data_IF_167554395267
#
_entry.id   IF_167554395267
#
_cell.length_a   1.000
_cell.length_b   1.000
_cell.length_c   1.000
_cell.angle_alpha   90.00
_cell.angle_beta   90.00
_cell.angle_gamma   90.00
#
_symmetry.space_group_name_H-M   'P 1'
#
loop_
_entity.id
_entity.type
_entity.pdbx_description
1 polymer ?
#
# COMPACT_ATOMS: atom_id res chain seq x y z
N UNK A 1 19.75 9.40 7.03
CA UNK A 1 17.89 9.37 6.72
C UNK A 1 17.95 8.26 8.01
N UNK A 2 16.59 8.42 8.34
CA UNK A 2 16.04 7.67 9.77
C UNK A 2 14.50 7.71 9.57
N UNK A 3 14.32 6.39 10.29
CA UNK A 3 12.94 6.89 10.89
C UNK A 3 12.33 7.85 11.67
N UNK A 4 11.32 8.85 12.17
CA UNK A 4 10.96 9.11 13.75
C UNK A 4 10.64 8.49 14.56
N UNK A 5 10.54 6.95 14.74
CA UNK A 5 10.20 6.24 15.61
C UNK A 5 9.98 4.94 14.79
N UNK A 6 10.49 4.06 15.79
CA UNK A 6 10.17 2.73 15.72
C UNK A 6 9.29 1.84 16.52
N UNK A 7 8.51 1.08 16.35
CA UNK A 7 7.26 0.11 16.58
C UNK A 7 7.22 -1.28 16.81
N UNK A 8 7.03 -2.18 17.40
CA UNK A 8 6.90 -3.55 16.82
C UNK A 8 5.64 -3.91 17.73
N UNK A 9 4.60 -4.41 16.80
CA UNK A 9 3.77 -5.12 17.74
C UNK A 9 3.02 -6.15 17.03
N UNK A 10 2.47 -7.20 17.78
CA UNK A 10 2.47 -8.86 17.37
C UNK A 10 3.46 -9.16 15.93
N UNK A 11 4.77 -9.20 16.79
CA UNK A 11 5.68 -9.75 15.51
C UNK A 11 5.69 -8.88 13.81
N UNK A 12 5.04 -7.85 14.04
CA UNK A 12 5.09 -6.81 12.64
C UNK A 12 5.81 -5.51 13.03
N UNK A 13 6.85 -5.06 12.31
CA UNK A 13 7.53 -4.09 12.73
C UNK A 13 6.86 -2.86 12.17
N UNK A 14 7.26 -1.42 12.96
CA UNK A 14 6.81 -0.43 11.56
C UNK A 14 8.19 0.76 11.97
N UNK A 15 7.99 1.55 10.61
CA UNK A 15 8.86 2.56 10.69
C UNK A 15 7.77 3.94 10.29
N UNK A 16 8.44 4.76 11.06
CA UNK A 16 7.07 6.31 11.17
C UNK A 16 8.14 7.33 10.94
N UNK A 17 7.62 8.39 9.66
CA UNK A 17 8.05 9.49 9.20
C UNK A 17 6.92 10.48 9.64
N UNK A 18 7.44 11.58 10.68
CA UNK A 18 6.44 12.03 11.04
C UNK A 18 5.72 13.33 10.26
N UNK A 19 4.35 13.86 10.12
CA UNK A 19 4.26 14.91 9.57
C UNK A 19 2.28 15.10 9.84
N UNK A 20 1.81 16.43 9.60
CA UNK A 20 0.98 16.99 10.30
C UNK A 20 -0.28 16.70 8.99
N UNK A 21 -0.59 16.76 7.71
CA UNK A 21 -1.68 16.76 7.40
C UNK A 21 -2.34 15.08 6.88
N UNK A 22 -2.21 14.36 7.35
CA UNK A 22 -2.66 12.98 6.84
C UNK A 22 -2.08 11.83 7.41
N UNK A 23 -2.46 10.40 6.95
CA UNK A 23 -1.17 9.31 6.85
C UNK A 23 -1.15 8.60 5.75
N UNK A 24 0.03 7.77 5.58
CA UNK A 24 0.38 6.85 4.36
C UNK A 24 0.62 5.71 5.25
N UNK A 25 -0.12 4.94 4.74
CA UNK A 25 0.25 3.23 5.50
C UNK A 25 0.97 2.58 4.06
N UNK A 26 1.99 2.58 4.14
CA UNK A 26 2.74 1.75 3.31
C UNK A 26 2.42 0.06 3.45
N UNK A 27 2.65 -0.78 3.23
CA UNK A 27 2.64 -2.45 3.31
C UNK A 27 3.17 -2.72 2.81
N UNK A 28 4.39 -3.43 2.90
CA UNK A 28 5.50 -4.06 1.94
C UNK A 28 5.29 -5.30 1.45
N UNK A 29 6.04 -6.48 0.28
CA UNK A 29 5.63 -7.13 0.14
C UNK A 29 6.05 -8.51 0.92
N UNK A 30 5.97 -9.75 0.32
CA UNK A 30 6.08 -11.04 1.32
C UNK A 30 7.45 -11.07 1.75
N UNK A 31 7.85 -11.09 3.07
CA UNK A 31 9.50 -11.02 4.02
C UNK A 31 10.12 -9.49 3.55
N UNK A 32 8.77 -8.32 3.44
CA UNK A 32 9.83 -7.66 3.13
C UNK A 32 9.91 -6.48 4.55
N UNK A 33 10.89 -5.86 4.91
CA UNK A 33 11.49 -4.94 5.88
C UNK A 33 10.80 -3.57 5.83
N UNK A 34 10.96 -2.90 6.80
CA UNK A 34 10.28 -1.55 6.39
C UNK A 34 11.42 -0.66 5.53
N UNK A 35 12.54 -1.16 5.76
CA UNK A 35 13.74 -0.06 4.92
C UNK A 35 13.46 -0.57 2.95
N UNK A 36 13.07 -2.45 3.09
CA UNK A 36 13.67 -2.84 1.50
C UNK A 36 14.52 -2.45 0.73
N UNK A 37 14.60 -3.05 -0.50
CA UNK A 37 15.83 -2.94 -1.20
C UNK A 37 16.39 -1.30 -1.08
N UNK A 38 17.83 -0.93 -1.01
CA UNK A 38 18.21 -0.01 -1.36
C UNK A 38 17.59 1.35 0.11
N UNK A 39 16.73 0.73 1.21
CA UNK A 39 16.23 1.66 1.74
C UNK A 39 15.09 2.88 0.99
N UNK A 40 14.67 1.94 -0.32
CA UNK A 40 13.51 2.75 -1.32
C UNK A 40 11.96 2.87 -0.19
N UNK A 41 11.67 2.10 1.38
CA UNK A 41 10.63 2.82 1.65
C UNK A 41 10.98 3.68 2.45
N UNK A 42 12.36 3.75 3.19
CA UNK A 42 12.76 5.10 4.09
C UNK A 42 12.52 6.19 2.95
N UNK A 43 13.51 6.19 1.85
CA UNK A 43 13.53 6.71 0.97
C UNK A 43 12.22 7.85 0.41
N UNK A 44 11.19 6.86 -0.16
CA UNK A 44 9.61 7.05 -0.18
C UNK A 44 9.07 7.67 1.25
N UNK A 45 9.27 7.04 2.51
CA UNK A 45 8.21 7.53 3.19
C UNK A 45 8.73 9.42 3.67
N UNK A 46 10.12 9.41 3.66
CA UNK A 46 11.28 11.08 3.54
C UNK A 46 10.38 12.06 2.67
N UNK A 47 10.44 11.28 1.10
CA UNK A 47 9.71 11.86 0.15
C UNK A 47 8.65 13.09 0.16
N UNK A 48 7.72 11.72 0.89
CA UNK A 48 6.39 12.35 0.88
C UNK A 48 6.02 12.84 1.99
N UNK A 49 6.62 12.99 2.90
CA UNK A 49 6.47 13.98 4.67
C UNK A 49 7.02 15.20 4.14
N UNK A 50 8.32 14.67 3.25
CA UNK A 50 9.09 16.82 2.67
C UNK A 50 8.08 17.42 2.12
N UNK A 51 7.16 16.39 1.22
CA UNK A 51 6.35 17.28 -0.29
C UNK A 51 5.18 17.64 0.82
N UNK A 52 4.62 16.54 0.98
CA UNK A 52 2.63 16.81 1.65
C UNK A 52 2.83 16.74 3.04
N UNK A 53 3.99 16.92 3.63
CA UNK A 53 3.74 17.15 5.61
C UNK A 53 3.09 16.08 5.77
N UNK A 54 2.40 14.74 5.01
CA UNK A 54 1.55 13.48 5.65
C UNK A 54 2.70 12.70 5.67
N UNK A 55 2.19 12.22 7.55
CA UNK A 55 2.71 11.05 8.19
C UNK A 55 2.89 9.78 7.17
N UNK A 56 3.74 9.33 7.00
CA UNK A 56 4.30 7.54 6.40
C UNK A 56 4.46 6.74 7.65
N UNK A 57 3.91 5.46 7.58
CA UNK A 57 3.57 4.76 8.56
C UNK A 57 4.00 3.03 7.47
N UNK A 58 5.69 3.05 7.77
CA UNK A 58 6.22 1.90 6.99
C UNK A 58 6.12 0.18 7.87
N UNK A 59 4.93 -0.21 7.39
CA UNK A 59 4.77 -1.90 7.95
C UNK A 59 5.76 -3.21 7.37
N UNK A 60 6.35 -3.76 7.99
CA UNK A 60 6.78 -4.82 7.27
C UNK A 60 6.02 -5.92 7.09
N UNK A 61 6.17 -7.17 6.47
CA UNK A 61 5.25 -8.48 6.06
C UNK A 61 5.89 -9.58 6.65
N UNK A 62 6.60 -9.96 7.41
CA UNK A 62 7.07 -11.13 8.22
C UNK A 62 6.37 -12.25 7.84
N UNK A 63 6.67 -13.55 7.14
CA UNK A 63 6.17 -14.35 6.73
C UNK A 63 5.46 -15.54 7.64
N UNK A 64 5.58 -15.30 8.70
CA UNK A 64 5.27 -16.12 9.75
C UNK A 64 3.51 -15.91 10.64
N UNK A 65 3.70 -14.73 9.91
CA UNK A 65 2.15 -14.27 10.21
C UNK A 65 1.08 -14.37 9.31
N UNK A 66 -0.01 -15.09 9.75
CA UNK A 66 -0.95 -15.12 8.56
C UNK A 66 -1.56 -13.72 8.12
N UNK A 67 -1.81 -13.86 6.73
CA UNK A 67 -2.11 -12.56 6.28
C UNK A 67 -3.40 -11.28 6.84
N UNK A 68 -4.78 -12.53 7.47
CA UNK A 68 -5.56 -11.81 8.09
C UNK A 68 -5.06 -10.87 9.28
N UNK A 69 -4.23 -11.65 10.23
CA UNK A 69 -4.14 -11.19 11.28
C UNK A 69 -2.60 -9.99 10.89
N UNK A 70 -1.72 -10.23 9.84
CA UNK A 70 -0.77 -9.15 10.06
C UNK A 70 -2.27 -7.53 9.25
N UNK A 71 -2.30 -7.85 8.41
CA UNK A 71 -3.15 -6.90 7.61
C UNK A 71 -3.69 -6.09 8.97
N UNK A 72 -4.52 -6.83 9.58
CA UNK A 72 -5.10 -6.39 10.70
C UNK A 72 -4.57 -6.02 12.11
N UNK A 73 -3.04 -6.28 12.36
CA UNK A 73 -2.20 -5.54 13.17
C UNK A 73 -1.54 -4.44 12.84
N UNK A 74 -1.65 -4.24 11.01
CA UNK A 74 -1.08 -2.99 10.18
C UNK A 74 -2.00 -1.99 10.58
N UNK A 75 -3.26 -2.15 10.46
CA UNK A 75 -4.66 -1.38 10.48
C UNK A 75 -4.77 -0.79 11.56
N UNK A 76 -4.63 -1.46 12.78
CA UNK A 76 -4.74 -1.58 14.63
C UNK A 76 -3.66 -0.46 14.96
N UNK A 77 -2.62 -0.74 14.35
CA UNK A 77 -1.11 0.24 14.79
C UNK A 77 -1.81 1.64 14.48
N UNK A 78 -2.27 1.83 12.80
CA UNK A 78 -2.79 2.58 11.88
C UNK A 78 -3.64 3.52 12.33
N UNK A 79 -4.94 2.92 12.97
CA UNK A 79 -5.82 3.08 13.20
C UNK A 79 -5.76 4.30 15.13
N UNK A 80 -4.90 3.34 16.41
CA UNK A 80 -4.29 4.14 17.24
C UNK A 80 -3.33 5.19 16.82
N UNK A 81 -2.43 5.16 15.59
CA UNK A 81 -1.71 6.27 15.31
C UNK A 81 -3.15 7.65 14.93
N UNK A 82 -4.00 7.42 14.29
CA UNK A 82 -4.89 8.24 13.88
C UNK A 82 -5.48 9.24 15.04
N UNK A 83 -5.96 8.24 16.30
CA UNK A 83 -6.68 8.62 17.49
C UNK A 83 -6.11 9.53 18.20
N UNK A 84 -4.24 8.79 17.85
CA UNK A 84 -3.65 9.74 19.10
C UNK A 84 -3.10 11.29 18.23
N UNK A 85 -3.59 11.24 17.31
CA UNK A 85 -3.85 12.15 16.46
C UNK A 85 -5.17 13.26 16.21
N UNK A 86 -4.75 14.98 16.90
CA UNK A 86 -6.20 15.85 16.31
C UNK A 86 -6.40 16.06 15.36
N UNK A 87 -5.92 15.63 14.12
CA UNK A 87 -6.03 16.11 13.03
C UNK A 87 -5.47 15.12 11.95
N UNK A 88 -5.66 14.21 11.30
CA UNK A 88 -5.66 13.45 10.67
C UNK A 88 -6.73 13.83 9.49
N UNK A 89 -6.42 14.42 8.60
CA UNK A 89 -7.64 14.68 7.75
C UNK A 89 -7.59 13.71 6.48
N UNK A 90 -6.40 12.91 6.26
CA UNK A 90 -6.67 12.10 4.92
C UNK A 90 -5.86 10.89 5.11
N UNK A 91 -6.02 9.43 4.98
CA UNK A 91 -5.62 8.00 5.29
C UNK A 91 -5.74 7.80 4.18
N UNK A 92 -4.06 7.26 3.54
CA UNK A 92 -4.08 6.21 2.07
C UNK A 92 -3.20 5.31 2.44
N UNK A 93 -3.87 4.17 1.32
CA UNK A 93 -2.74 2.52 1.37
C UNK A 93 -1.88 2.54 0.25
N UNK A 94 -0.64 2.35 0.60
CA UNK A 94 0.05 1.78 -0.62
C UNK A 94 0.54 0.55 -0.33
N UNK A 95 0.18 -0.81 -0.46
CA UNK A 95 0.42 -2.43 -0.75
C UNK A 95 1.32 -2.54 -1.88
N UNK A 96 2.51 -3.19 -1.43
CA UNK A 96 3.09 -3.88 -2.67
C UNK A 96 3.33 -5.22 -3.16
N UNK A 97 3.22 -5.83 -4.13
CA UNK A 97 2.89 -7.20 -4.10
C UNK A 97 1.84 -7.87 -2.86
N UNK A 98 2.51 -8.87 -2.31
CA UNK A 98 1.40 -9.18 -1.17
C UNK A 98 0.83 -8.04 0.08
N UNK A 99 1.77 -7.02 0.22
CA UNK A 99 0.70 -5.81 1.05
C UNK A 99 -0.24 -5.07 -0.08
N UNK A 100 -0.35 -5.39 -1.19
CA UNK A 100 -1.43 -4.74 -2.43
C UNK A 100 -2.44 -6.20 -2.50
N UNK A 101 -2.15 -7.32 -2.49
CA UNK A 101 -2.67 -8.42 -2.21
C UNK A 101 -3.52 -8.42 -0.51
N UNK A 102 -3.11 -8.05 0.59
CA UNK A 102 -3.84 -8.04 1.44
C UNK A 102 -4.74 -6.66 1.52
N UNK A 103 -4.65 -5.55 0.85
CA UNK A 103 -5.06 -4.61 0.70
C UNK A 103 -6.50 -5.05 0.00
N UNK A 104 -6.25 -5.74 -1.04
CA UNK A 104 -7.40 -6.17 -1.79
C UNK A 104 -8.13 -6.98 -1.42
N UNK A 105 -8.00 -8.33 -0.29
CA UNK A 105 -8.46 -9.21 0.27
C UNK A 105 -9.71 -8.60 1.34
N UNK A 106 -8.90 -7.79 2.08
CA UNK A 106 -9.26 -7.19 3.67
C UNK A 106 -9.79 -5.67 3.86
N UNK A 107 -9.11 -4.87 2.67
CA UNK A 107 -9.45 -3.46 2.58
C UNK A 107 -10.77 -2.63 3.11
N UNK A 108 -11.60 -3.58 2.71
CA UNK A 108 -13.60 -3.37 3.01
C UNK A 108 -13.34 -3.07 4.36
N UNK A 109 -12.71 -3.32 5.24
CA UNK A 109 -13.20 -3.36 6.60
C UNK A 109 -12.47 -1.92 7.21
N UNK A 110 -12.07 -1.18 6.56
CA UNK A 110 -10.94 -0.11 7.37
C UNK A 110 -11.73 0.85 6.14
N UNK A 111 -12.89 1.74 6.54
CA UNK A 111 -13.34 2.64 5.93
C UNK A 111 -12.52 3.82 5.91
N UNK A 112 -12.09 3.88 7.06
CA UNK A 112 -10.59 5.45 7.33
C UNK A 112 -9.73 5.44 6.13
N UNK A 113 -9.23 4.83 5.20
CA UNK A 113 -8.72 4.68 4.06
C UNK A 113 -9.60 5.00 2.98
N UNK A 114 -9.23 6.24 2.45
CA UNK A 114 -9.88 6.91 1.24
C UNK A 114 -9.24 6.60 -0.09
N UNK A 115 -7.87 6.06 -0.18
CA UNK A 115 -7.48 6.21 -1.42
C UNK A 115 -6.69 4.75 -1.11
N UNK A 116 -6.77 4.08 -2.06
CA UNK A 116 -5.70 2.72 -1.99
C UNK A 116 -5.01 2.79 -3.57
N UNK A 117 -3.45 2.45 -3.47
CA UNK A 117 -2.31 1.96 -4.39
C UNK A 117 -2.15 0.30 -3.89
N UNK A 118 -2.38 -0.43 -5.64
CA UNK A 118 -2.51 -1.85 -4.59
C UNK A 118 -1.32 -2.12 -6.03
N UNK A 119 0.30 -2.26 -5.63
CA UNK A 119 0.97 -2.28 -6.84
C UNK A 119 1.20 -3.99 -6.70
N UNK A 120 1.32 -4.08 -7.90
CA UNK A 120 2.00 -5.76 -8.73
C UNK A 120 1.44 -6.64 -7.88
N UNK A 121 0.51 -6.55 -7.23
CA UNK A 121 -0.71 -7.53 -6.18
C UNK A 121 -0.50 -8.85 -7.01
N UNK A 122 -0.22 -10.19 -6.37
CA UNK A 122 -0.40 -11.78 -6.85
C UNK A 122 -1.34 -12.12 -7.44
N UNK A 123 -2.05 -11.35 -9.26
CA UNK A 123 -3.80 -11.78 -9.59
C UNK A 123 -3.90 -13.26 -9.39
N UNK A 124 -3.24 -14.53 -9.33
CA UNK A 124 -3.64 -15.44 -9.59
C UNK A 124 -3.22 -16.13 -8.17
N UNK A 125 -3.12 -15.68 -7.10
CA UNK A 125 -2.40 -16.43 -5.60
C UNK A 125 -4.16 -15.80 -4.94
N UNK A 126 -4.66 -16.49 -4.69
CA UNK A 126 -6.19 -16.76 -3.82
C UNK A 126 -6.76 -15.32 -4.71
N UNK A 127 -6.96 -15.57 -5.91
CA UNK A 127 -8.40 -14.52 -6.33
C UNK A 127 -9.41 -14.33 -6.28
N UNK A 128 -9.99 -15.91 -5.70
CA UNK A 128 -11.48 -15.54 -5.35
C UNK A 128 -11.34 -14.61 -3.98
N UNK A 129 -10.29 -14.71 -2.90
CA UNK A 129 -9.92 -13.96 -2.05
C UNK A 129 -10.28 -12.31 -2.14
N UNK A 130 -9.05 -11.92 -3.06
CA UNK A 130 -8.97 -10.80 -3.38
C UNK A 130 -10.34 -9.88 -4.24
N UNK A 131 -10.81 -11.01 -5.30
CA UNK A 131 -12.27 -10.50 -5.59
C UNK A 131 -13.38 -10.29 -4.65
N UNK A 132 -13.55 -11.15 -4.03
CA UNK A 132 -14.38 -10.91 -2.70
C UNK A 132 -14.38 -9.74 -1.76
N UNK A 133 -12.94 -9.05 -1.88
CA UNK A 133 -12.46 -8.25 -0.75
C UNK A 133 -13.40 -7.08 -2.07
N UNK A 134 -12.42 -6.67 -2.83
CA UNK A 134 -12.47 -5.83 -4.10
C UNK A 134 -13.76 -5.55 -3.87
N UNK A 135 -14.82 -6.44 -4.32
CA UNK A 135 -16.03 -6.22 -4.69
C UNK A 135 -16.91 -5.40 -3.30
N UNK A 136 -16.43 -6.11 -2.34
CA UNK A 136 -16.58 -5.30 -1.01
C UNK A 136 -16.32 -3.44 -0.67
N UNK A 137 -15.28 -3.33 -1.29
CA UNK A 137 -14.70 -1.73 -0.79
C UNK A 137 -15.64 -1.26 -1.09
N UNK A 138 -15.91 -0.02 -0.22
CA UNK A 138 -16.97 0.96 -0.32
C UNK A 138 -17.06 1.89 -2.12
N UNK A 139 -18.16 2.13 -2.20
CA UNK A 139 -17.77 3.09 -3.35
C UNK A 139 -17.31 4.64 -3.35
N UNK A 140 -17.00 4.99 -2.29
CA UNK A 140 -16.63 6.61 -1.85
C UNK A 140 -15.14 5.93 -1.60
N UNK A 141 -14.52 5.07 -1.51
CA UNK A 141 -12.85 4.78 -1.40
C UNK A 141 -12.66 4.39 -2.56
N UNK A 142 -11.39 5.11 -3.46
CA UNK A 142 -10.79 4.72 -4.96
C UNK A 142 -9.62 4.07 -4.50
N UNK A 143 -9.97 3.10 -5.38
CA UNK A 143 -8.98 1.62 -5.68
C UNK A 143 -7.74 1.39 -6.95
N UNK A 144 -6.91 2.02 -7.34
CA UNK A 144 -6.00 1.70 -7.67
C UNK A 144 -5.01 0.72 -8.02
N UNK A 145 -5.29 0.00 -9.13
CA UNK A 145 -4.48 -1.49 -8.93
C UNK A 145 -3.52 -1.01 -10.32
N UNK A 146 -2.26 -1.13 -9.74
CA UNK A 146 -1.05 -1.15 -10.54
C UNK A 146 -0.20 -2.21 -10.67
N UNK A 147 -0.19 -2.29 -12.32
CA UNK A 147 1.04 -3.54 -12.89
C UNK A 147 1.85 -2.85 -13.71
N UNK A 148 3.17 -3.44 -13.45
CA UNK A 148 4.18 -3.28 -14.59
C UNK A 148 4.07 -4.71 -15.48
N UNK A 149 4.28 -4.09 -16.79
CA UNK A 149 4.21 -5.24 -17.80
C UNK A 149 4.67 -6.44 -17.48
N UNK A 150 6.04 -6.30 -17.13
CA UNK A 150 7.01 -7.43 -16.74
C UNK A 150 6.61 -7.94 -15.60
N UNK A 151 5.70 -7.79 -14.84
CA UNK A 151 5.57 -8.44 -13.90
C UNK A 151 4.77 -9.68 -13.75
N UNK A 152 4.57 -10.86 -13.34
CA UNK A 152 4.38 -11.72 -13.48
C UNK A 152 3.00 -12.14 -13.46
N UNK A 153 1.97 -11.29 -12.48
CA UNK A 153 0.48 -11.51 -12.67
C UNK A 153 -0.14 -10.34 -14.04
N UNK A 154 1.08 -9.63 -14.54
CA UNK A 154 0.42 -9.21 -15.51
C UNK A 154 -0.72 -9.91 -16.82
N UNK A 155 0.21 -10.78 -17.35
CA UNK A 155 -0.82 -11.72 -18.08
C UNK A 155 -2.54 -11.76 -17.26
N UNK A 156 -2.96 -11.67 -16.34
CA UNK A 156 -4.14 -11.85 -15.29
C UNK A 156 -4.66 -11.09 -15.36
N UNK A 157 -4.43 -9.80 -15.66
CA UNK A 157 -4.93 -8.12 -14.94
C UNK A 157 -6.34 -7.93 -15.36
N UNK A 158 -6.29 -8.44 -16.95
CA UNK A 158 -7.77 -8.41 -17.27
C UNK A 158 -8.89 -9.53 -16.42
N UNK A 159 -8.82 -9.71 -15.72
CA UNK A 159 -9.62 -9.92 -14.60
C UNK A 159 -10.30 -9.41 -13.51
N UNK A 160 -9.66 -8.51 -13.69
CA UNK A 160 -9.71 -6.93 -12.40
C UNK A 160 -10.74 -6.00 -13.47
N UNK A 161 -11.11 -5.78 -14.77
CA UNK A 161 -11.63 -5.56 -15.62
C UNK A 161 -13.16 -6.40 -15.16
N UNK A 162 -13.48 -7.20 -15.17
CA UNK A 162 -14.54 -8.27 -14.97
C UNK A 162 -14.88 -7.61 -13.53
N UNK A 163 -14.15 -6.90 -12.78
CA UNK A 163 -15.27 -6.64 -11.57
C UNK A 163 -16.20 -5.46 -12.08
N UNK A 164 -15.87 -4.79 -13.01
CA UNK A 164 -17.27 -3.22 -13.43
C UNK A 164 -17.12 -2.35 -12.23
N UNK A 165 -16.23 -2.43 -11.70
CA UNK A 165 -16.18 -1.30 -10.49
C UNK A 165 -15.97 0.19 -10.88
N UNK A 166 -16.47 1.02 -11.34
CA UNK A 166 -16.50 2.51 -10.82
C UNK A 166 -14.92 3.35 -10.04
N UNK A 167 -15.30 2.97 -9.05
CA UNK A 167 -14.24 3.14 -8.11
C UNK A 167 -13.05 2.33 -8.17
N UNK A 168 -12.97 1.30 -8.96
CA UNK A 168 -11.71 0.70 -9.36
C UNK A 168 -11.07 0.66 -10.43
N UNK A 169 -9.95 1.20 -10.46
CA UNK A 169 -9.08 1.27 -11.92
C UNK A 169 -8.21 0.50 -11.61
N UNK A 170 -7.89 0.13 -12.92
CA UNK A 170 -6.30 -0.39 -13.39
C UNK A 170 -5.96 -0.18 -14.43
N UNK A 171 -3.90 0.39 -13.48
CA UNK A 171 -3.03 1.15 -14.62
C UNK A 171 -1.97 0.07 -14.95
N UNK A 172 -1.50 0.16 -16.24
CA UNK A 172 -0.25 -0.41 -16.55
C UNK A 172 0.67 0.20 -16.99
N UNK A 173 1.97 0.07 -16.17
CA UNK A 173 3.00 0.87 -16.62
C UNK A 173 4.21 0.07 -17.28
N UNK A 174 4.54 0.22 -18.83
CA UNK A 174 5.39 -0.13 -19.67
C UNK A 174 6.90 -0.53 -18.83
N UNK A 175 7.23 -1.56 -19.56
CA UNK A 175 8.57 -1.81 -19.38
C UNK A 175 8.78 -2.28 -17.62
N UNK A 176 8.31 -2.18 -16.79
CA UNK A 176 8.29 -2.20 -15.39
C UNK A 176 8.37 -3.72 -15.10
N UNK A 177 9.10 -3.92 -14.40
CA UNK A 177 9.23 -5.48 -14.11
C UNK A 177 8.32 -5.40 -12.36
N UNK A 178 8.57 -6.53 -11.64
CA UNK A 178 8.10 -6.64 -10.32
C UNK A 178 8.76 -6.14 -9.05
N UNK A 179 9.90 -5.74 -8.91
CA UNK A 179 11.33 -5.13 -8.20
C UNK A 179 10.88 -3.79 -8.30
N UNK A 180 10.89 -3.46 -9.32
CA UNK A 180 11.01 -1.79 -9.97
C UNK A 180 12.90 -1.55 -9.75
N UNK A 181 13.68 -2.57 -9.68
CA UNK A 181 15.15 -3.04 -9.49
C UNK A 181 16.24 -1.66 -10.17
N UNK A 182 15.35 -1.42 -11.61
CA UNK A 182 16.12 -0.44 -12.13
C UNK A 182 15.11 0.79 -12.14
N UNK A 183 14.22 0.82 -11.66
CA UNK A 183 13.38 2.00 -11.74
C UNK A 183 12.69 2.75 -10.47
N UNK A 184 13.71 2.59 -9.56
CA UNK A 184 13.44 3.31 -8.22
C UNK A 184 12.86 4.89 -8.22
N UNK A 185 13.10 5.58 -9.14
CA UNK A 185 12.64 7.29 -9.18
C UNK A 185 11.27 6.58 -9.68
N UNK A 186 10.78 5.76 -10.14
CA UNK A 186 9.11 5.73 -10.66
C UNK A 186 8.52 5.23 -10.16
N UNK A 187 9.19 4.26 -8.93
CA UNK A 187 8.50 3.58 -7.33
C UNK A 187 8.18 4.69 -6.83
N UNK A 188 9.74 6.07 -6.37
CA UNK A 188 8.77 6.69 -5.57
C UNK A 188 8.07 7.48 -5.71
N UNK A 189 8.02 8.07 -7.09
CA UNK A 189 6.77 8.63 -7.79
C UNK A 189 5.17 8.28 -7.79
N UNK A 190 5.36 7.05 -7.72
CA UNK A 190 3.99 6.46 -7.53
C UNK A 190 2.48 6.53 -6.55
N UNK A 191 2.98 6.78 -5.58
CA UNK A 191 2.29 7.26 -4.48
C UNK A 191 2.21 9.05 -4.58
N UNK A 192 2.83 9.78 -5.11
CA UNK A 192 2.47 10.98 -5.20
C UNK A 192 1.67 11.20 -6.61
N UNK A 193 1.34 10.48 -7.67
CA UNK A 193 0.89 10.23 -8.84
C UNK A 193 -0.93 10.08 -8.57
N UNK A 194 -0.62 8.50 -7.61
CA UNK A 194 -2.38 7.75 -7.96
C UNK A 194 -2.41 8.26 -6.30
N UNK A 195 -1.95 8.95 -5.04
CA UNK A 195 -2.64 9.32 -4.19
C UNK A 195 -2.86 10.59 -3.54
N UNK A 196 -1.61 11.23 -4.57
CA UNK A 196 -2.15 12.66 -4.22
C UNK A 196 -2.10 13.88 -5.22
N UNK A 197 -2.64 13.43 -6.40
CA UNK A 197 -2.85 13.38 -7.58
C UNK A 197 -2.14 14.33 -8.51
N UNK A 198 -0.68 14.25 -8.58
CA UNK A 198 0.03 15.07 -8.92
C UNK A 198 0.79 14.45 -10.02
N UNK A 199 0.58 15.46 -10.85
CA UNK A 199 0.95 14.78 -12.41
C UNK A 199 2.18 14.55 -13.14
#
# INVERSE_FOLDING_TARGET
>A
MEYDAFLSFHGVEFGLMEGTDGLLIVKTGSGGTIYGRENKYLTLATRIMERHNVSVMVSDNPLEIAPEENMSTTMSVAADYIASRNVVSSVFYFGVSKGGQYGAMYGYHYPFVQKWLLLNMPVMIDWHKSKAGLMKMPTDQEVTLLFGERDPSYPYVELIDLLRRENIKRVTLPDVGHTFSHEIDEFLRLAERFLFDEE
#
